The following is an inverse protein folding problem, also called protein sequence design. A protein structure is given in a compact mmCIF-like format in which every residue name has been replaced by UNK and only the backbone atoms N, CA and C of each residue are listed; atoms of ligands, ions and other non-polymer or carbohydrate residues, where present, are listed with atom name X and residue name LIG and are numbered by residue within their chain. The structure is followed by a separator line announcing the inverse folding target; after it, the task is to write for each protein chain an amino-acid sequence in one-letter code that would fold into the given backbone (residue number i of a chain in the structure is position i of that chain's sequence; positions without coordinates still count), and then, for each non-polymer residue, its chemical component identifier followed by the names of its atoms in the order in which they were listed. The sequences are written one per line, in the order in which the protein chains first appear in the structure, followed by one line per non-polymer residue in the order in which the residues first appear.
data_IF_112311241957
#
_entry.id   IF_112311241957
#
_cell.length_a   1.000
_cell.length_b   1.000
_cell.length_c   1.000
_cell.angle_alpha   90.00
_cell.angle_beta   90.00
_cell.angle_gamma   90.00
#
_symmetry.space_group_name_H-M   'P 1'
#
loop_
_entity.id
_entity.type
_entity.pdbx_description
1 polymer ?
#
# COMPACT_ATOMS: atom_id res chain seq x y z
N UNK A 1 -13.61 -16.82 38.28
CA UNK A 1 -13.71 -16.29 39.49
C UNK A 1 -12.41 -16.23 40.70
N UNK A 2 -11.16 -15.81 40.82
CA UNK A 2 -10.01 -16.13 41.65
C UNK A 2 -9.99 -14.95 41.66
N UNK A 3 -9.61 -14.99 43.47
CA UNK A 3 -8.87 -13.28 44.13
C UNK A 3 -7.97 -12.66 43.68
N UNK A 4 -7.76 -11.24 44.10
CA UNK A 4 -7.45 -10.21 43.35
C UNK A 4 -6.30 -9.57 44.05
N UNK A 5 -5.35 -9.96 44.97
CA UNK A 5 -4.42 -9.39 45.81
C UNK A 5 -2.98 -10.17 45.68
N UNK A 6 -2.04 -10.18 45.17
CA UNK A 6 -0.99 -10.28 45.38
C UNK A 6 -0.44 -9.76 44.04
N UNK A 7 0.26 -8.31 44.33
CA UNK A 7 1.62 -7.99 43.87
C UNK A 7 1.54 -6.66 44.23
N UNK A 8 1.98 -6.58 45.63
CA UNK A 8 2.77 -5.42 46.46
C UNK A 8 4.14 -5.31 46.29
N UNK A 9 4.60 -5.26 45.02
CA UNK A 9 6.06 -4.94 45.08
C UNK A 9 6.60 -3.71 44.12
N UNK A 10 6.45 -2.47 45.13
CA UNK A 10 7.76 -1.58 45.26
C UNK A 10 8.86 -1.76 44.28
N UNK A 11 9.13 -1.45 43.68
CA UNK A 11 10.81 -1.38 42.68
C UNK A 11 10.81 0.48 42.79
N UNK A 12 11.21 0.94 43.48
CA UNK A 12 11.87 2.18 43.56
C UNK A 12 13.15 1.78 42.70
N UNK A 13 13.52 1.69 41.44
CA UNK A 13 15.12 2.14 40.95
C UNK A 13 15.26 3.42 40.42
N UNK A 14 15.26 4.39 40.69
CA UNK A 14 16.34 5.49 40.47
C UNK A 14 17.28 4.79 40.16
N UNK A 15 18.07 5.49 38.73
CA UNK A 15 18.70 5.18 38.05
C UNK A 15 18.39 4.01 37.12
N UNK A 16 18.04 4.89 36.09
CA UNK A 16 17.92 4.54 33.81
C UNK A 16 18.58 5.57 33.87
N UNK A 17 19.83 5.68 33.49
CA UNK A 17 20.59 6.52 32.60
C UNK A 17 20.32 6.89 31.06
N UNK A 18 20.27 7.40 30.61
CA UNK A 18 21.07 7.90 29.16
C UNK A 18 19.46 8.25 28.50
N UNK A 19 19.38 9.28 27.95
CA UNK A 19 18.36 9.09 26.79
C UNK A 19 18.70 8.38 26.03
N UNK A 20 17.92 7.18 25.58
CA UNK A 20 17.41 6.54 24.37
C UNK A 20 17.04 7.24 23.49
N UNK A 21 17.51 7.41 22.85
CA UNK A 21 16.76 8.14 21.47
C UNK A 21 15.77 7.08 20.80
N UNK A 22 14.83 7.24 21.23
CA UNK A 22 14.16 6.58 20.55
C UNK A 22 13.63 6.86 19.41
N UNK A 23 14.09 6.15 18.70
CA UNK A 23 14.26 5.71 17.02
C UNK A 23 12.75 6.02 16.80
N UNK A 24 12.20 7.24 16.57
CA UNK A 24 10.82 6.83 15.88
C UNK A 24 10.83 6.09 14.85
N UNK A 25 10.98 4.68 14.76
CA UNK A 25 11.05 3.81 13.36
C UNK A 25 9.64 4.11 13.06
N UNK A 26 10.04 4.30 11.39
CA UNK A 26 8.68 4.56 10.98
C UNK A 26 8.51 3.22 10.22
N UNK A 27 7.19 2.21 10.72
CA UNK A 27 7.23 1.49 10.54
C UNK A 27 6.97 1.40 8.99
N UNK A 28 7.32 0.34 7.87
CA UNK A 28 6.50 0.13 6.88
C UNK A 28 5.27 0.17 6.59
N UNK A 29 4.71 1.16 5.92
CA UNK A 29 3.60 0.82 5.39
C UNK A 29 3.29 -0.56 5.08
N UNK A 30 2.31 -1.14 5.55
CA UNK A 30 1.70 -2.49 5.05
C UNK A 30 1.22 -2.50 4.14
N UNK A 31 1.82 -2.31 3.43
CA UNK A 31 1.05 -2.01 2.04
C UNK A 31 0.74 -3.32 1.04
N UNK A 32 -0.64 -4.36 1.83
CA UNK A 32 -0.64 -5.01 1.19
C UNK A 32 -1.05 -5.23 -0.04
N UNK A 33 -0.14 -6.03 -1.04
CA UNK A 33 -0.41 -6.09 -2.16
C UNK A 33 -2.30 -6.16 -2.67
N UNK A 34 -2.74 -5.61 -3.48
CA UNK A 34 -3.98 -5.86 -3.76
C UNK A 34 -4.40 -7.02 -4.58
N UNK A 35 -5.37 -8.07 -3.32
CA UNK A 35 -5.07 -9.11 -4.28
C UNK A 35 -6.73 -9.50 -5.24
N UNK A 36 -6.49 -9.20 -6.40
CA UNK A 36 -7.29 -9.25 -7.39
C UNK A 36 -7.70 -10.08 -7.97
N UNK A 37 -9.20 -10.90 -7.87
CA UNK A 37 -9.74 -12.40 -7.19
C UNK A 37 -10.07 -12.79 -9.36
N UNK A 38 -9.83 -13.55 -9.64
CA UNK A 38 -10.43 -14.36 -10.89
C UNK A 38 -9.58 -14.22 -11.95
N UNK A 39 -9.72 -14.58 -13.34
CA UNK A 39 -8.95 -13.85 -14.82
C UNK A 39 -8.78 -12.59 -14.87
N UNK A 40 -8.30 -11.53 -14.53
CA UNK A 40 -8.59 -10.57 -14.92
C UNK A 40 -7.68 -9.74 -16.03
N UNK A 41 -8.58 -10.13 -17.44
CA UNK A 41 -8.03 -9.25 -18.56
C UNK A 41 -8.51 -7.53 -18.62
N UNK A 42 -7.92 -7.26 -19.05
CA UNK A 42 -7.70 -5.72 -19.48
C UNK A 42 -8.79 -5.60 -20.46
N UNK A 43 -9.88 -5.07 -20.18
CA UNK A 43 -11.27 -4.47 -21.57
C UNK A 43 -10.12 -3.98 -22.87
N UNK A 44 -11.01 -3.70 -23.70
CA UNK A 44 -10.34 -3.40 -24.87
C UNK A 44 -10.53 -1.63 -24.63
N UNK A 45 -9.59 -1.00 -25.55
CA UNK A 45 -10.19 0.27 -25.69
C UNK A 45 -11.17 0.90 -26.49
N UNK A 46 -12.34 1.17 -25.84
CA UNK A 46 -13.58 1.42 -26.42
C UNK A 46 -14.16 2.81 -26.45
N UNK A 47 -14.54 3.65 -26.97
CA UNK A 47 -15.44 4.56 -27.13
C UNK A 47 -14.50 5.67 -26.88
N UNK A 48 -13.56 5.74 -27.92
CA UNK A 48 -12.50 7.10 -27.64
C UNK A 48 -12.61 7.26 -28.83
N UNK A 49 -12.63 9.11 -28.80
CA UNK A 49 -12.69 9.98 -30.16
C UNK A 49 -12.15 9.96 -30.40
N UNK A 50 -10.79 10.18 -30.23
CA UNK A 50 -9.65 10.48 -30.77
C UNK A 50 -8.51 10.09 -29.97
N UNK A 51 -7.63 9.41 -31.06
CA UNK A 51 -5.91 9.69 -30.64
C UNK A 51 -4.91 10.28 -31.23
N UNK A 52 -4.39 10.96 -30.03
CA UNK A 52 -3.28 11.33 -29.64
C UNK A 52 -1.65 10.92 -30.07
N UNK A 53 -0.77 11.18 -30.82
CA UNK A 53 0.55 10.73 -30.78
C UNK A 53 0.87 9.71 -31.41
N UNK A 54 -0.26 8.73 -31.79
CA UNK A 54 -0.33 7.38 -32.06
C UNK A 54 -1.81 7.22 -32.67
N UNK A 55 -1.61 5.87 -34.04
CA UNK A 55 -2.71 5.48 -34.48
C UNK A 55 -4.13 4.64 -33.27
N UNK A 56 -5.16 4.47 -33.37
CA UNK A 56 -5.64 3.58 -32.23
C UNK A 56 -4.72 2.00 -32.09
N UNK A 57 -4.86 1.77 -30.89
CA UNK A 57 -4.27 1.22 -30.41
C UNK A 57 -5.53 -0.43 -29.99
N UNK A 58 -4.87 -1.27 -29.69
CA UNK A 58 -5.81 -3.05 -29.48
C UNK A 58 -4.76 -3.43 -28.64
N UNK A 59 -5.42 -3.90 -27.43
CA UNK A 59 -4.88 -4.78 -26.14
C UNK A 59 -4.33 -6.49 -26.88
N UNK A 60 -4.23 -6.52 -27.94
CA UNK A 60 -3.80 -7.87 -28.74
C UNK A 60 -2.11 -7.06 -28.99
N UNK A 61 -1.92 -6.04 -29.16
CA UNK A 61 -0.64 -5.36 -29.62
C UNK A 61 0.23 -4.71 -28.31
N UNK A 62 -0.65 -4.79 -27.13
CA UNK A 62 0.11 -4.51 -25.96
C UNK A 62 0.50 -5.92 -25.22
N UNK A 63 0.04 -7.18 -25.79
CA UNK A 63 0.87 -7.95 -24.89
C UNK A 63 2.26 -8.54 -24.74
N UNK A 64 2.64 -8.88 -23.59
CA UNK A 64 3.92 -9.17 -23.62
C UNK A 64 4.82 -7.33 -22.99
N UNK A 65 4.16 -6.46 -22.72
CA UNK A 65 4.43 -5.07 -22.15
C UNK A 65 4.02 -5.05 -20.79
N UNK A 66 4.37 -4.27 -19.78
CA UNK A 66 3.26 -3.59 -18.69
C UNK A 66 3.03 -2.41 -19.34
N UNK A 67 1.54 -2.16 -18.85
CA UNK A 67 0.98 -0.89 -19.74
C UNK A 67 0.70 -0.27 -18.24
N UNK A 68 0.31 1.04 -18.17
CA UNK A 68 -0.51 1.87 -17.26
C UNK A 68 -1.18 3.02 -18.02
N UNK A 69 -2.96 2.60 -17.71
CA UNK A 69 -3.80 3.52 -17.74
C UNK A 69 -3.77 4.71 -16.88
N UNK A 70 -3.70 6.32 -17.03
CA UNK A 70 -4.04 7.19 -16.49
C UNK A 70 -4.89 8.25 -17.12
N UNK A 71 -5.85 7.90 -16.26
CA UNK A 71 -7.35 8.78 -16.37
C UNK A 71 -7.06 10.06 -16.12
N UNK A 72 -7.05 11.47 -16.56
CA UNK A 72 -6.73 13.26 -16.11
C UNK A 72 -7.67 13.81 -17.21
N UNK A 73 -8.13 14.73 -16.72
CA UNK A 73 -8.46 15.99 -17.43
C UNK A 73 -7.37 17.07 -17.39
N UNK A 74 -7.62 17.98 -18.18
CA UNK A 74 -6.99 19.39 -18.12
C UNK A 74 -8.20 20.42 -17.92
N UNK A 75 -8.07 20.76 -16.62
CA UNK A 75 -8.93 21.66 -16.24
C UNK A 75 -9.17 23.15 -16.99
#
# INVERSE_FOLDING_TARGET
MVPKHVILASILFASWPSLCLSQVVIAPEDRQPVRIQGRQQAPEFEDIAEWINTKPLAMKELRGKVVVVHFMAFG
#
